data_IF_522230277504
#
_entry.id   IF_522230277504
#
_cell.length_a   1.000
_cell.length_b   1.000
_cell.length_c   1.000
_cell.angle_alpha   90.00
_cell.angle_beta   90.00
_cell.angle_gamma   90.00
#
_symmetry.space_group_name_H-M   'P 1'
#
loop_
_entity.id
_entity.type
_entity.pdbx_description
1 polymer ?
#
# COMPACT_ATOMS: atom_id res chain seq x y z
N UNK A 1 -6.32 -2.80 -29.01
CA UNK A 1 -6.85 -2.88 -27.53
C UNK A 1 -7.22 -1.54 -27.15
N UNK A 2 -8.47 -1.92 -27.06
CA UNK A 2 -9.74 -0.25 -27.02
C UNK A 2 -9.43 0.01 -25.25
N UNK A 3 -10.00 1.08 -25.06
CA UNK A 3 -9.55 1.85 -23.69
C UNK A 3 -10.07 1.09 -22.46
N UNK A 4 -11.28 0.55 -22.89
CA UNK A 4 -12.11 -0.78 -21.91
C UNK A 4 -11.09 -1.71 -21.70
N UNK A 5 -10.19 -2.56 -22.53
CA UNK A 5 -9.47 -3.25 -22.57
C UNK A 5 -8.44 -3.07 -21.66
N UNK A 6 -7.94 -1.97 -21.63
CA UNK A 6 -6.80 -1.29 -21.20
C UNK A 6 -7.14 -0.65 -19.57
N UNK A 7 -8.54 -0.54 -19.57
CA UNK A 7 -8.85 -0.27 -18.45
C UNK A 7 -9.23 -1.91 -17.46
N UNK A 8 -9.43 -2.62 -18.14
CA UNK A 8 -9.65 -4.05 -17.54
C UNK A 8 -8.45 -4.68 -17.68
N UNK A 9 -7.58 -4.71 -17.58
CA UNK A 9 -6.01 -5.08 -17.49
C UNK A 9 -5.51 -4.76 -16.45
N UNK A 10 -5.82 -2.74 -16.12
CA UNK A 10 -5.51 -2.16 -15.18
C UNK A 10 -5.78 -2.66 -13.72
N UNK A 11 -7.38 -2.85 -14.17
CA UNK A 11 -8.05 -2.94 -12.63
C UNK A 11 -7.56 -4.70 -12.30
N UNK A 12 -7.61 -6.01 -12.81
CA UNK A 12 -6.95 -6.97 -12.87
C UNK A 12 -5.32 -7.28 -12.07
N UNK A 13 -4.20 -5.95 -12.55
CA UNK A 13 -3.27 -5.99 -12.21
C UNK A 13 -3.20 -5.40 -10.44
N UNK A 14 -4.58 -4.19 -10.53
CA UNK A 14 -4.15 -3.50 -9.34
C UNK A 14 -4.69 -4.95 -8.36
N UNK A 15 -5.61 -5.88 -8.50
CA UNK A 15 -6.55 -6.90 -7.45
C UNK A 15 -5.42 -7.78 -7.66
N UNK A 16 -4.22 -8.29 -8.41
CA UNK A 16 -3.09 -9.24 -8.22
C UNK A 16 -1.82 -8.60 -7.21
N UNK A 17 -1.73 -6.84 -7.32
CA UNK A 17 -1.35 -6.44 -6.50
C UNK A 17 -1.47 -6.23 -5.09
N UNK A 18 -2.99 -6.21 -4.98
CA UNK A 18 -3.13 -6.04 -3.70
C UNK A 18 -3.26 -7.34 -3.31
N UNK A 19 -3.49 -8.69 -3.75
CA UNK A 19 -4.00 -9.94 -3.05
C UNK A 19 -2.44 -10.22 -3.07
N UNK A 20 -1.27 -10.19 -3.09
CA UNK A 20 -0.30 -9.83 -2.75
C UNK A 20 0.28 -9.34 -2.06
N UNK A 21 -0.07 -7.81 -1.41
CA UNK A 21 -0.05 -6.92 -0.21
C UNK A 21 -0.66 -7.61 0.57
N UNK A 22 -1.64 -8.12 0.66
CA UNK A 22 -2.74 -8.99 1.67
C UNK A 22 -1.69 -10.06 2.02
N UNK A 23 -1.03 -11.32 1.08
CA UNK A 23 -0.51 -12.30 1.58
C UNK A 23 1.04 -12.07 2.38
N UNK A 24 2.16 -10.51 1.98
CA UNK A 24 2.50 -9.86 2.95
C UNK A 24 2.20 -9.60 3.84
N UNK A 25 1.54 -8.88 3.97
CA UNK A 25 1.02 -8.76 5.29
C UNK A 25 0.20 -9.77 6.51
N UNK A 26 -0.61 -10.56 5.98
CA UNK A 26 -1.05 -11.82 6.58
C UNK A 26 0.44 -12.57 7.29
N UNK A 27 1.59 -12.79 6.80
CA UNK A 27 2.29 -13.47 6.71
C UNK A 27 3.43 -12.53 7.93
N UNK A 28 3.43 -11.12 7.73
CA UNK A 28 4.27 -10.56 9.10
C UNK A 28 3.66 -10.30 9.92
N UNK A 29 4.30 -11.07 11.50
CA UNK A 29 3.90 -11.30 12.78
C UNK A 29 3.76 -9.58 13.26
N UNK A 30 4.97 -8.88 12.54
CA UNK A 30 4.61 -7.46 13.40
C UNK A 30 3.04 -6.33 12.85
N UNK A 31 2.68 -6.87 11.89
CA UNK A 31 1.59 -6.33 11.54
C UNK A 31 -0.03 -6.81 12.46
N UNK A 32 -0.66 -5.79 12.97
CA UNK A 32 -1.33 -6.07 14.09
C UNK A 32 -2.71 -6.40 13.06
N UNK A 33 -3.15 -5.29 12.04
CA UNK A 33 -4.19 -5.19 11.30
C UNK A 33 -3.50 -4.45 10.05
N UNK A 34 -4.51 -4.20 9.31
CA UNK A 34 -4.26 -3.16 8.12
C UNK A 34 -6.42 -3.01 7.37
N UNK A 35 -6.33 -2.03 6.82
CA UNK A 35 -7.41 -1.52 6.18
C UNK A 35 -7.18 -0.83 4.61
N UNK A 36 -8.16 -1.12 4.30
CA UNK A 36 -7.99 0.04 2.83
C UNK A 36 -8.58 1.38 2.99
N UNK A 37 -8.19 2.96 2.80
CA UNK A 37 -9.17 3.84 3.32
C UNK A 37 -9.03 4.49 1.52
N UNK A 38 -9.70 5.38 1.44
CA UNK A 38 -9.71 6.47 -0.01
C UNK A 38 -10.73 5.52 -0.74
N UNK A 39 -10.64 5.89 -2.43
CA UNK A 39 -11.81 5.30 -3.33
C UNK A 39 -12.33 3.78 -2.84
N UNK A 40 -10.98 3.29 -2.51
CA UNK A 40 -11.23 1.66 -2.48
C UNK A 40 -12.04 1.08 -1.25
N UNK A 41 -11.76 1.62 0.20
CA UNK A 41 -12.36 1.95 1.44
C UNK A 41 -13.97 2.58 1.21
N UNK A 42 -14.20 3.48 0.47
CA UNK A 42 -15.22 3.80 0.36
C UNK A 42 -16.38 3.24 -0.82
N UNK A 43 -15.73 2.04 -1.40
CA UNK A 43 -16.20 1.32 -2.62
C UNK A 43 -16.88 2.18 -4.06
N UNK A 44 -15.46 3.48 -4.15
CA UNK A 44 -15.72 4.69 -5.25
C UNK A 44 -14.37 4.29 -6.13
N UNK A 45 -13.67 3.13 -6.13
CA UNK A 45 -12.59 3.19 -6.85
C UNK A 45 -12.79 2.74 -8.19
N UNK A 46 -12.14 3.24 -9.23
CA UNK A 46 -12.38 2.60 -10.61
C UNK A 46 -10.76 1.88 -11.06
N UNK A 47 -10.31 1.90 -12.31
CA UNK A 47 -9.59 1.24 -12.81
C UNK A 47 -8.15 2.28 -12.60
N UNK A 48 -8.71 3.91 -12.40
CA UNK A 48 -7.48 4.58 -12.76
C UNK A 48 -7.04 5.21 -11.00
N UNK A 49 -8.18 4.34 -10.38
CA UNK A 49 -7.53 4.53 -8.64
C UNK A 49 -6.31 4.07 -8.40
N UNK A 50 -5.57 4.34 -7.42
CA UNK A 50 -4.48 3.98 -6.09
C UNK A 50 -4.92 3.47 -5.29
N UNK A 51 -4.17 2.74 -4.61
CA UNK A 51 -4.58 1.40 -3.35
C UNK A 51 -3.92 2.73 -2.03
N UNK A 52 -4.92 3.29 -0.96
CA UNK A 52 -4.49 3.71 -0.11
C UNK A 52 -4.58 2.14 0.96
N UNK A 53 -3.20 2.02 2.09
CA UNK A 53 -2.88 1.27 2.11
C UNK A 53 -2.86 1.48 3.99
N UNK A 54 -3.66 1.52 4.65
CA UNK A 54 -3.06 1.87 6.45
C UNK A 54 -2.84 0.43 6.85
N UNK A 55 -1.64 0.34 7.47
CA UNK A 55 -0.69 -1.11 8.46
C UNK A 55 -0.66 -0.22 9.20
N UNK A 56 -1.36 -1.06 10.38
CA UNK A 56 -1.07 -0.97 11.90
C UNK A 56 -0.11 -2.16 12.35
N UNK A 57 1.08 -1.66 13.35
CA UNK A 57 2.09 -2.69 13.84
C UNK A 57 2.00 -2.71 15.26
N UNK A 58 2.08 -3.86 15.78
CA UNK A 58 2.61 -3.72 16.67
C UNK A 58 3.94 -2.63 17.40
N UNK A 59 3.81 -1.65 18.48
CA UNK A 59 4.22 -0.67 19.18
C UNK A 59 5.60 -0.74 18.97
N UNK A 60 6.23 -1.80 19.53
CA UNK A 60 7.86 -2.23 19.70
C UNK A 60 8.37 -1.93 18.14
N UNK A 61 7.74 -2.83 17.25
CA UNK A 61 8.22 -3.17 16.08
C UNK A 61 7.86 -2.07 14.95
N UNK A 62 6.90 -1.15 15.37
CA UNK A 62 6.67 0.08 14.02
C UNK A 62 7.94 0.70 13.87
N UNK A 63 9.38 1.18 14.36
CA UNK A 63 10.68 1.91 14.27
C UNK A 63 11.26 1.08 13.07
N UNK A 64 11.38 -0.16 12.93
CA UNK A 64 12.00 -1.45 12.44
C UNK A 64 11.26 -0.93 11.67
N UNK A 65 10.13 -1.25 10.98
CA UNK A 65 9.09 -1.76 9.77
C UNK A 65 9.54 -0.21 9.02
N UNK A 66 9.37 0.65 9.88
CA UNK A 66 9.60 1.88 8.86
C UNK A 66 10.86 2.70 8.58
N UNK A 67 11.32 2.09 9.36
CA UNK A 67 13.40 2.36 8.87
C UNK A 67 13.54 0.88 7.35
N UNK A 68 12.97 0.21 7.35
CA UNK A 68 13.59 -0.93 6.42
C UNK A 68 12.29 -0.82 5.23
N UNK A 69 11.41 0.46 4.97
CA UNK A 69 10.08 0.54 4.64
C UNK A 69 10.68 -0.04 3.16
N UNK A 70 11.33 0.56 2.46
CA UNK A 70 11.78 0.83 1.16
C UNK A 70 11.94 -1.01 0.67
N UNK A 71 12.50 -1.53 1.40
CA UNK A 71 13.02 -3.35 1.36
C UNK A 71 11.49 -3.83 1.52
N UNK A 72 10.66 -3.26 2.76
CA UNK A 72 9.84 -3.92 2.73
C UNK A 72 8.57 -3.96 1.81
N UNK A 73 8.68 -2.93 0.98
CA UNK A 73 7.33 -2.47 -0.37
C UNK A 73 8.10 -3.28 -1.51
N UNK A 74 9.54 -3.48 -1.18
CA UNK A 74 10.05 -3.95 -2.57
C UNK A 74 9.64 -5.42 -2.72
N UNK A 75 9.29 -6.01 -1.60
CA UNK A 75 8.70 -7.75 -1.78
C UNK A 75 7.49 -7.95 -2.08
N UNK A 76 7.05 -7.18 -2.66
CA UNK A 76 5.61 -6.98 -3.98
C UNK A 76 5.89 -7.01 -4.78
N UNK A 77 7.33 -6.94 -5.10
CA UNK A 77 8.22 -6.63 -6.51
C UNK A 77 8.93 -5.63 -6.39
N UNK A 78 9.84 -5.25 -7.92
CA UNK A 78 10.36 -4.02 -7.91
C UNK A 78 9.96 -2.78 -8.18
N UNK A 79 9.72 -1.65 -7.31
CA UNK A 79 9.17 -0.30 -7.84
C UNK A 79 9.46 0.08 -8.57
N UNK A 80 9.07 0.73 -9.19
CA UNK A 80 9.71 2.12 -10.38
C UNK A 80 9.62 2.69 -9.82
N UNK A 81 9.18 3.81 -8.81
CA UNK A 81 9.48 4.28 -8.07
C UNK A 81 9.05 4.40 -6.91
N UNK A 82 10.28 5.06 -5.50
CA UNK A 82 9.38 4.96 -4.11
C UNK A 82 9.71 6.56 -4.07
N UNK A 83 8.35 7.30 -3.54
CA UNK A 83 8.82 8.07 -3.26
C UNK A 83 8.03 8.79 -1.86
N UNK A 84 8.88 9.87 -0.71
CA UNK A 84 9.07 10.34 0.24
C UNK A 84 8.48 11.13 0.71
N UNK A 85 6.92 10.91 1.49
CA UNK A 85 6.61 12.19 1.67
C UNK A 85 6.32 12.24 3.31
N UNK A 86 6.79 13.12 3.82
CA UNK A 86 6.87 12.92 5.53
C UNK A 86 5.72 13.40 6.06
N UNK A 87 5.21 14.37 5.22
CA UNK A 87 4.12 15.24 5.87
C UNK A 87 2.84 14.70 5.78
N UNK A 88 2.57 13.31 4.67
CA UNK A 88 1.99 12.23 5.15
C UNK A 88 1.66 11.42 5.96
N UNK A 89 2.94 11.15 6.67
CA UNK A 89 3.35 10.40 8.06
C UNK A 89 2.30 10.19 8.53
N UNK A 90 1.75 8.95 9.43
CA UNK A 90 0.77 9.52 10.88
C UNK A 90 2.02 9.25 12.03
N UNK A 91 1.75 9.86 12.58
CA UNK A 91 2.36 10.35 14.20
C UNK A 91 3.33 9.28 14.45
N UNK A 92 4.73 9.36 14.53
CA UNK A 92 5.89 8.46 15.01
C UNK A 92 5.95 7.14 13.96
N UNK A 93 5.00 7.29 12.47
CA UNK A 93 4.79 6.19 12.18
C UNK A 93 5.39 6.33 10.77
N UNK A 94 5.57 6.07 9.37
CA UNK A 94 5.90 6.41 8.38
C UNK A 94 5.41 6.24 7.05
N UNK A 95 5.35 7.13 6.00
CA UNK A 95 4.74 6.39 4.76
C UNK A 95 5.59 6.48 3.28
N UNK A 96 5.35 5.75 2.47
CA UNK A 96 5.65 5.40 1.14
C UNK A 96 4.78 5.50 -0.21
N UNK A 97 5.01 6.15 -0.72
CA UNK A 97 3.77 5.76 -1.86
C UNK A 97 5.26 5.02 -2.63
N UNK A 98 4.97 3.98 -3.02
CA UNK A 98 5.60 2.51 -4.49
C UNK A 98 4.97 2.92 -5.68
N UNK A 99 5.09 3.01 -7.11
CA UNK A 99 4.90 2.52 -8.13
C UNK A 99 5.10 1.27 -8.77
N UNK A 100 4.50 0.29 -9.02
CA UNK A 100 4.81 -1.04 -9.51
C UNK A 100 4.19 -0.66 -10.87
N UNK A 101 5.49 -1.75 -11.56
CA UNK A 101 5.31 -1.64 -13.16
C UNK A 101 3.57 -2.68 -13.42
N UNK A 102 3.25 -2.19 -14.43
CA UNK A 102 1.63 -2.92 -14.69
C UNK A 102 2.00 -3.00 -16.59
N UNK A 103 1.40 -3.78 -17.62
CA UNK A 103 1.66 -4.41 -18.72
C UNK A 103 1.08 -2.84 -19.31
N UNK A 104 0.13 -1.95 -19.14
CA UNK A 104 -0.65 -0.62 -19.52
C UNK A 104 -0.18 0.60 -18.23
N UNK A 105 0.14 0.46 -17.69
CA UNK A 105 0.79 1.95 -16.71
C UNK A 105 0.92 1.02 -15.40
N UNK A 106 1.87 2.28 -15.04
CA UNK A 106 2.48 1.72 -13.10
C UNK A 106 0.88 1.75 -12.21
N UNK A 107 0.82 1.06 -11.29
CA UNK A 107 0.54 0.55 -10.62
C UNK A 107 0.53 1.69 -9.06
N UNK A 108 -0.02 2.40 -8.12
CA UNK A 108 0.62 3.21 -7.26
C UNK A 108 -0.16 2.11 -5.78
N UNK A 109 0.59 2.33 -4.73
CA UNK A 109 0.22 1.54 -3.30
C UNK A 109 0.95 2.72 -2.29
N UNK A 110 0.00 3.75 -1.64
CA UNK A 110 0.28 4.64 -0.56
C UNK A 110 0.19 3.48 0.65
N UNK A 111 1.72 3.23 1.41
CA UNK A 111 1.63 2.98 2.23
C UNK A 111 1.59 4.16 3.76
N UNK A 112 1.02 3.31 4.78
CA UNK A 112 0.88 4.34 5.79
C UNK A 112 0.91 3.32 6.72
N UNK A 113 2.29 3.51 8.17
CA UNK A 113 2.65 2.21 8.67
C UNK A 113 2.46 3.85 9.98
N UNK A 114 1.57 2.78 11.35
CA UNK A 114 1.02 3.11 12.41
C UNK A 114 1.57 2.52 13.22
N UNK A 115 1.87 2.79 14.39
CA UNK A 115 1.97 2.06 15.61
C UNK A 115 0.66 1.87 16.53
N UNK A 116 0.42 0.49 17.09
CA UNK A 116 -0.83 -0.12 17.66
C UNK A 116 -1.71 0.89 18.82
N UNK A 117 -0.79 1.53 19.70
CA UNK A 117 -1.33 2.41 20.46
C UNK A 117 -2.12 3.76 20.23
N UNK A 118 -1.41 4.42 18.77
CA UNK A 118 -1.72 5.25 18.00
C UNK A 118 -2.91 4.98 17.01
N UNK A 119 -3.27 3.65 17.01
CA UNK A 119 -4.61 3.56 15.89
C UNK A 119 -5.84 3.73 15.98
N UNK A 120 -6.34 4.58 14.91
CA UNK A 120 -7.53 4.59 15.07
C UNK A 120 -8.00 4.71 13.39
N UNK A 121 -9.64 4.30 13.04
CA UNK A 121 -9.59 4.61 12.28
C UNK A 121 -9.82 5.86 11.41
N UNK A 122 -9.23 6.13 10.26
CA UNK A 122 -9.15 7.70 9.65
C UNK A 122 -10.86 7.95 9.64
#
# INVERSE_FOLDING_TARGET
MSVADLLHIRRTEQEDLLQRAITLLQADQRVVAAWLFGSRGRHTADALSDTDLWVVVADEQCEFIVAERQDYVAQLGQPVLMLESPGNAPARGGYLMALYPGQVGVQQIDWYWQRQSDASLP
#
